data_IF_072606462717
#
_entry.id   IF_072606462717
#
_cell.length_a   1.000
_cell.length_b   1.000
_cell.length_c   1.000
_cell.angle_alpha   90.00
_cell.angle_beta   90.00
_cell.angle_gamma   90.00
#
_symmetry.space_group_name_H-M   'P 1'
#
loop_
_entity.id
_entity.type
_entity.pdbx_description
1 polymer ?
#
# COMPACT_ATOMS: atom_id res chain seq x y z
N UNK A 1 3.04 0.64 -48.77
CA UNK A 1 3.01 0.30 -47.24
C UNK A 1 4.36 -0.07 -46.59
N UNK A 2 4.64 0.81 -46.03
CA UNK A 2 5.95 0.64 -45.24
C UNK A 2 6.19 -1.01 -45.11
N UNK A 3 7.13 -1.92 -44.39
CA UNK A 3 7.42 -2.92 -44.38
C UNK A 3 6.55 -3.54 -42.89
N UNK A 4 6.21 -4.52 -42.90
CA UNK A 4 5.81 -4.92 -41.25
C UNK A 4 6.67 -4.94 -40.46
N UNK A 5 7.94 -4.70 -40.51
CA UNK A 5 8.93 -5.07 -40.08
C UNK A 5 9.17 -3.74 -39.17
N UNK A 6 8.49 -2.29 -39.57
CA UNK A 6 8.60 -1.16 -39.09
C UNK A 6 7.67 -0.93 -38.07
N UNK A 7 6.80 -1.49 -38.23
CA UNK A 7 5.18 -1.53 -37.12
C UNK A 7 5.35 -2.29 -35.99
N UNK A 8 6.16 -3.54 -36.47
CA UNK A 8 6.69 -4.94 -35.57
C UNK A 8 8.10 -3.80 -34.09
N UNK A 9 8.94 -3.07 -35.42
CA UNK A 9 9.82 -2.14 -34.20
C UNK A 9 9.01 -0.85 -33.20
N UNK A 10 7.92 -0.30 -34.09
CA UNK A 10 7.69 0.87 -33.02
C UNK A 10 6.52 0.13 -32.61
N UNK A 11 6.01 -1.17 -32.87
CA UNK A 11 5.08 -1.42 -31.17
C UNK A 11 6.45 -2.00 -29.94
N UNK A 12 7.59 -2.24 -30.58
CA UNK A 12 8.18 -2.89 -29.60
C UNK A 12 8.96 -1.73 -28.67
N UNK A 13 9.36 -0.54 -29.52
CA UNK A 13 9.63 0.65 -28.94
C UNK A 13 8.88 0.81 -28.21
N UNK A 14 7.76 1.02 -28.03
CA UNK A 14 6.65 1.99 -27.18
C UNK A 14 6.22 0.75 -26.18
N UNK A 15 6.59 -0.10 -26.02
CA UNK A 15 6.25 -1.76 -25.18
C UNK A 15 7.79 -1.24 -24.15
N UNK A 16 8.96 -1.33 -24.82
CA UNK A 16 9.77 -0.93 -24.32
C UNK A 16 10.18 0.26 -23.26
N UNK A 17 9.31 1.29 -23.79
CA UNK A 17 9.25 2.39 -23.08
C UNK A 17 8.29 2.91 -21.62
N UNK A 18 6.85 2.08 -21.66
CA UNK A 18 6.06 1.61 -21.06
C UNK A 18 6.70 0.81 -19.69
N UNK A 19 7.50 -0.52 -20.16
CA UNK A 19 8.24 -1.26 -19.34
C UNK A 19 9.05 -0.77 -18.54
N UNK A 20 9.71 0.09 -18.90
CA UNK A 20 11.09 0.70 -18.45
C UNK A 20 10.30 1.92 -17.37
N UNK A 21 9.16 2.71 -17.84
CA UNK A 21 8.64 3.52 -16.60
C UNK A 21 7.85 2.40 -15.87
N UNK A 22 7.68 1.67 -15.90
CA UNK A 22 6.34 0.45 -15.15
C UNK A 22 7.67 0.52 -14.24
N UNK A 23 9.05 -0.01 -14.62
CA UNK A 23 9.91 -0.75 -13.84
C UNK A 23 10.82 0.64 -12.77
N UNK A 24 11.12 1.33 -13.31
CA UNK A 24 11.05 2.45 -12.03
C UNK A 24 10.21 2.95 -11.40
N UNK A 25 9.27 3.03 -11.65
CA UNK A 25 7.85 3.16 -10.94
C UNK A 25 7.84 1.96 -9.36
N UNK A 26 8.13 0.66 -9.86
CA UNK A 26 8.06 -0.62 -9.32
C UNK A 26 9.66 -0.23 -8.40
N UNK A 27 10.11 0.46 -8.54
CA UNK A 27 11.69 0.60 -7.90
C UNK A 27 11.63 1.49 -7.04
N UNK A 28 10.69 2.68 -7.28
CA UNK A 28 10.47 3.55 -5.90
C UNK A 28 9.14 3.29 -5.15
N UNK A 29 8.44 2.55 -5.83
CA UNK A 29 7.63 1.65 -4.49
C UNK A 29 8.35 1.07 -3.72
N UNK A 30 9.15 -0.05 -4.49
CA UNK A 30 9.85 -1.33 -3.71
C UNK A 30 10.60 0.01 -2.60
N UNK A 31 11.10 1.11 -2.80
CA UNK A 31 11.73 2.04 -1.62
C UNK A 31 10.45 2.56 -0.29
N UNK A 32 9.69 2.99 -1.12
CA UNK A 32 8.36 3.32 0.05
C UNK A 32 7.95 2.75 1.17
N UNK A 33 7.59 0.92 0.25
CA UNK A 33 7.00 0.23 1.21
C UNK A 33 8.30 -0.31 1.79
N UNK A 34 9.46 -0.38 2.17
CA UNK A 34 10.47 -0.90 2.79
C UNK A 34 10.49 0.09 3.75
N UNK A 35 10.51 1.72 3.40
CA UNK A 35 10.69 2.77 4.14
C UNK A 35 9.24 3.00 5.24
N UNK A 36 7.90 2.78 4.52
CA UNK A 36 6.82 2.34 5.68
C UNK A 36 7.35 1.28 6.33
N UNK A 37 7.25 0.43 6.45
CA UNK A 37 7.51 -0.98 6.77
C UNK A 37 8.32 -0.87 7.85
N UNK A 38 9.40 -0.24 7.75
CA UNK A 38 10.42 -0.30 9.00
C UNK A 38 10.43 0.88 9.82
N UNK A 39 9.58 2.05 9.76
CA UNK A 39 8.53 2.89 10.26
C UNK A 39 7.65 2.55 11.08
N UNK A 40 6.76 1.70 10.49
CA UNK A 40 5.77 1.05 11.27
C UNK A 40 6.65 -0.02 12.39
N UNK A 41 7.44 -0.79 11.89
CA UNK A 41 8.48 -1.51 12.92
C UNK A 41 9.08 -0.71 14.02
N UNK A 42 9.59 0.61 13.79
CA UNK A 42 9.79 0.94 14.67
C UNK A 42 8.93 1.65 15.63
N UNK A 43 7.59 2.37 15.28
CA UNK A 43 6.95 2.77 16.08
C UNK A 43 6.38 1.89 16.92
N UNK A 44 6.16 0.46 16.49
CA UNK A 44 5.36 -0.67 17.02
C UNK A 44 7.18 -1.03 18.26
N UNK A 45 8.74 -1.18 17.94
CA UNK A 45 9.22 -1.38 18.71
C UNK A 45 8.94 -0.34 20.35
N UNK A 46 9.13 1.00 19.64
CA UNK A 46 9.16 2.17 20.66
C UNK A 46 8.03 1.71 21.96
N UNK A 47 7.32 1.62 21.26
CA UNK A 47 5.37 1.19 21.70
C UNK A 47 5.72 0.20 23.17
N UNK A 48 6.50 -0.49 22.26
CA UNK A 48 6.73 -2.08 23.44
C UNK A 48 8.10 -1.65 24.40
N UNK A 49 9.05 -0.72 23.86
CA UNK A 49 10.24 -0.18 24.76
C UNK A 49 9.30 0.58 25.74
N UNK A 50 8.71 1.84 25.79
CA UNK A 50 8.27 2.71 26.37
C UNK A 50 7.35 2.16 27.71
N UNK A 51 6.86 0.93 27.05
CA UNK A 51 6.33 0.14 28.13
C UNK A 51 7.11 -0.50 29.06
N UNK A 52 8.04 -1.12 28.54
CA UNK A 52 9.45 -1.73 29.57
C UNK A 52 9.62 -0.80 30.30
N UNK A 53 10.00 0.47 30.23
CA UNK A 53 10.57 1.27 30.92
C UNK A 53 9.21 2.21 32.10
N UNK A 54 8.31 1.92 31.35
CA UNK A 54 7.09 2.86 32.05
C UNK A 54 6.93 2.01 33.25
N UNK A 55 6.80 0.59 33.20
CA UNK A 55 6.92 -0.21 34.50
C UNK A 55 8.03 -0.91 34.49
N UNK A 56 9.04 -0.07 35.04
CA UNK A 56 10.49 -0.83 35.73
C UNK A 56 10.75 -1.84 35.56
N UNK A 57 10.54 -3.19 34.47
CA UNK A 57 10.34 -4.28 34.64
C UNK A 57 11.36 -4.76 33.70
N UNK A 58 12.06 -5.46 33.46
CA UNK A 58 13.01 -5.85 32.31
C UNK A 58 12.30 -5.99 31.00
N UNK A 59 13.03 -5.74 29.82
CA UNK A 59 12.21 -5.80 28.43
C UNK A 59 11.77 -7.22 28.18
N UNK A 60 11.90 -8.39 28.42
CA UNK A 60 11.14 -9.60 28.70
C UNK A 60 10.14 -9.64 29.68
N UNK A 61 10.12 -9.14 30.44
CA UNK A 61 8.98 -8.68 31.39
C UNK A 61 7.64 -8.00 31.04
N UNK A 62 8.26 -6.82 30.13
CA UNK A 62 7.27 -6.30 29.22
C UNK A 62 6.75 -6.64 28.40
N UNK A 63 7.75 -7.59 27.46
CA UNK A 63 7.43 -8.16 26.35
C UNK A 63 6.08 -9.31 26.55
N UNK A 64 6.24 -10.40 27.80
CA UNK A 64 4.97 -10.58 28.53
C UNK A 64 3.58 -9.93 28.83
N UNK A 65 4.27 -8.68 29.86
CA UNK A 65 2.73 -7.63 29.95
C UNK A 65 2.11 -6.97 28.56
N UNK A 66 2.62 -7.05 27.77
CA UNK A 66 2.10 -6.23 26.71
C UNK A 66 0.96 -7.22 26.22
N UNK A 67 1.12 -8.69 26.00
CA UNK A 67 0.44 -9.52 25.94
C UNK A 67 -0.36 -9.98 26.85
N UNK A 68 -0.27 -9.22 28.35
CA UNK A 68 -0.65 -8.58 29.81
C UNK A 68 -1.80 -7.86 29.62
N UNK A 69 -2.65 -7.25 29.94
CA UNK A 69 -3.64 -6.38 29.86
C UNK A 69 -3.83 -5.34 30.82
N UNK A 70 -3.47 -3.93 30.12
CA UNK A 70 -2.96 -2.89 31.01
C UNK A 70 -3.51 -1.02 30.72
N UNK A 71 -4.62 -0.50 31.49
CA UNK A 71 -4.38 0.83 32.01
C UNK A 71 -6.37 1.14 32.10
N UNK A 72 -6.44 1.76 33.37
CA UNK A 72 -6.86 2.69 34.02
C UNK A 72 -6.51 2.92 35.64
N UNK A 73 -6.15 4.15 35.69
CA UNK A 73 -5.42 4.44 36.99
C UNK A 73 -5.34 3.20 38.55
N UNK A 74 -4.14 2.25 38.80
CA UNK A 74 -3.57 1.84 39.50
C UNK A 74 -3.87 2.69 41.07
N UNK A 75 -4.46 1.74 41.46
CA UNK A 75 -4.42 2.08 43.62
C UNK A 75 -3.07 1.54 44.56
N UNK A 76 -2.50 0.91 43.36
CA UNK A 76 -1.72 0.36 43.74
C UNK A 76 -0.55 -0.42 42.54
N UNK A 77 0.93 -0.65 43.09
CA UNK A 77 1.86 -1.52 42.12
C UNK A 77 1.26 -2.64 41.73
N UNK A 78 1.24 -3.61 40.68
CA UNK A 78 1.64 -4.88 39.99
C UNK A 78 1.76 -5.62 41.11
N UNK A 79 3.60 -5.25 41.49
CA UNK A 79 3.70 -6.29 43.17
C UNK A 79 2.67 -6.29 44.36
N UNK A 80 2.06 -4.79 44.20
CA UNK A 80 0.91 -4.55 45.30
C UNK A 80 -0.22 -5.54 45.43
N UNK A 81 -0.32 -5.29 44.10
CA UNK A 81 -1.76 -6.20 43.98
C UNK A 81 -1.63 -7.84 44.27
N UNK A 82 -0.07 -8.55 43.59
CA UNK A 82 0.01 -9.60 43.94
C UNK A 82 0.27 -10.31 45.05
N UNK A 83 0.96 -8.76 46.04
CA UNK A 83 1.54 -9.21 47.53
C UNK A 83 0.09 -9.52 48.45
N UNK A 84 -1.01 -8.33 48.06
CA UNK A 84 -2.32 -8.19 48.62
C UNK A 84 -3.44 -9.75 48.35
N UNK A 85 -3.07 -10.08 47.04
CA UNK A 85 -3.69 -11.17 46.58
C UNK A 85 -3.34 -12.33 46.88
N UNK A 86 -1.92 -12.42 47.40
CA UNK A 86 -1.62 -14.04 47.99
C UNK A 86 -1.73 -13.59 49.24
N UNK A 87 -1.97 -12.54 50.15
CA UNK A 87 -2.20 -12.55 51.82
C UNK A 87 -4.11 -12.78 51.78
N UNK A 88 -4.80 -12.26 50.89
CA UNK A 88 -6.15 -12.11 51.30
C UNK A 88 -6.92 -13.28 50.50
N UNK A 89 -6.63 -13.30 49.25
CA UNK A 89 -6.94 -14.11 48.64
C UNK A 89 -8.34 -13.52 48.08
N UNK A 90 -8.16 -12.01 48.32
CA UNK A 90 -9.29 -11.27 48.10
C UNK A 90 -10.45 -11.04 46.14
N UNK A 91 -11.01 -12.03 45.96
CA UNK A 91 -11.83 -12.22 44.83
C UNK A 91 -12.57 -11.03 44.06
N UNK A 92 -12.51 -9.82 45.05
CA UNK A 92 -13.05 -8.17 43.83
C UNK A 92 -11.67 -7.88 43.36
N UNK A 93 -10.63 -7.45 44.50
CA UNK A 93 -9.44 -7.77 44.17
C UNK A 93 -8.99 -8.19 42.80
N UNK A 94 -8.86 -9.51 42.75
CA UNK A 94 -8.55 -9.89 41.31
C UNK A 94 -9.54 -9.35 40.32
N UNK A 95 -10.67 -9.43 40.40
CA UNK A 95 -11.93 -9.17 39.29
C UNK A 95 -11.36 -7.52 39.00
N UNK A 96 -10.96 -6.35 40.27
CA UNK A 96 -10.42 -5.30 39.80
C UNK A 96 -9.20 -5.36 38.70
N UNK A 97 -8.11 -5.83 39.10
CA UNK A 97 -6.81 -6.90 38.83
C UNK A 97 -6.92 -7.02 37.14
N UNK A 98 -7.82 -8.04 37.06
CA UNK A 98 -8.22 -8.21 35.88
C UNK A 98 -8.67 -7.37 34.92
N UNK A 99 -9.58 -6.46 35.13
CA UNK A 99 -10.24 -5.34 34.81
C UNK A 99 -9.55 -4.22 33.86
N UNK A 100 -8.60 -3.56 35.30
CA UNK A 100 -7.78 -2.60 35.03
C UNK A 100 -6.23 -2.95 34.22
N UNK A 101 -6.50 -4.62 33.83
CA UNK A 101 -5.76 -5.15 32.72
C UNK A 101 -6.03 -5.28 31.57
N UNK A 102 -7.69 -5.50 31.47
CA UNK A 102 -8.24 -5.87 29.61
C UNK A 102 -8.11 -4.31 29.31
N UNK A 103 -8.57 -3.09 29.74
CA UNK A 103 -8.60 -1.47 28.97
C UNK A 103 -7.62 -1.11 28.97
N UNK A 104 -6.33 -1.52 28.97
CA UNK A 104 -5.08 -0.55 28.07
C UNK A 104 -4.04 -1.67 27.90
N UNK A 105 -4.79 -3.18 27.50
CA UNK A 105 -4.42 -3.59 26.66
C UNK A 105 -5.40 -3.29 25.01
N UNK A 106 -6.18 -2.71 25.37
CA UNK A 106 -7.05 -2.49 24.34
C UNK A 106 -6.70 -0.81 24.03
N UNK A 107 -6.66 0.06 24.72
CA UNK A 107 -5.85 1.46 24.74
C UNK A 107 -4.72 1.53 23.73
N UNK A 108 -3.92 0.41 24.03
CA UNK A 108 -2.33 0.32 23.19
C UNK A 108 -2.41 -0.24 22.01
N UNK A 109 -3.44 -1.47 22.07
CA UNK A 109 -3.80 -1.84 20.57
C UNK A 109 -4.51 -1.04 19.94
N UNK A 110 -5.08 -0.02 20.36
CA UNK A 110 -5.84 1.04 19.57
C UNK A 110 -4.61 2.15 18.76
N UNK A 111 -3.61 2.53 19.71
CA UNK A 111 -2.49 2.88 19.59
C UNK A 111 -1.92 2.92 18.32
N UNK A 112 -1.43 1.54 18.08
CA UNK A 112 -0.72 0.49 17.33
C UNK A 112 -1.59 0.70 16.24
N UNK A 113 -2.87 0.45 16.09
CA UNK A 113 -3.82 0.32 15.07
C UNK A 113 -3.58 1.76 14.37
N UNK A 114 -4.06 2.36 15.23
CA UNK A 114 -3.62 4.26 14.51
C UNK A 114 -2.59 4.37 13.93
N UNK A 115 -1.95 3.66 14.67
CA UNK A 115 -0.28 4.24 13.61
C UNK A 115 -0.18 3.07 12.15
N UNK A 116 -0.65 2.40 12.17
CA UNK A 116 -0.66 1.61 11.46
C UNK A 116 -1.32 2.17 9.87
N UNK A 117 -2.90 2.76 10.58
CA UNK A 117 -3.90 3.38 9.52
C UNK A 117 -2.83 5.26 9.26
N UNK A 118 -2.21 5.21 9.80
CA UNK A 118 -1.37 6.63 9.81
C UNK A 118 -0.73 6.02 8.55
N UNK A 119 0.48 5.04 8.72
CA UNK A 119 1.55 4.64 7.77
C UNK A 119 0.88 4.53 6.63
N UNK A 120 -0.02 3.30 6.98
CA UNK A 120 -0.57 3.39 5.40
C UNK A 120 -1.16 4.22 4.74
N UNK A 121 -2.02 5.25 5.61
CA UNK A 121 -2.19 6.27 4.34
C UNK A 121 -1.24 7.23 4.07
N UNK A 122 -0.17 7.14 4.92
CA UNK A 122 1.44 7.82 4.39
C UNK A 122 1.25 7.36 3.04
N UNK A 123 1.96 6.25 3.43
CA UNK A 123 2.04 5.46 2.06
C UNK A 123 1.14 5.20 0.92
N UNK A 124 0.11 5.65 0.93
CA UNK A 124 -0.56 5.65 -0.29
C UNK A 124 -0.55 6.88 -0.73
N UNK A 125 -0.71 8.20 -0.04
CA UNK A 125 -1.05 9.32 -0.02
C UNK A 125 -0.14 10.08 -0.73
N UNK A 126 1.37 9.44 -0.41
CA UNK A 126 2.69 10.01 -1.54
C UNK A 126 2.83 9.32 -2.32
N UNK A 127 2.24 8.32 -2.63
CA UNK A 127 2.09 7.92 -4.11
C UNK A 127 0.98 8.49 -5.01
N UNK A 128 -0.13 8.72 -4.88
CA UNK A 128 -1.19 8.87 -5.46
C UNK A 128 -1.00 9.67 -6.71
N UNK A 129 -0.56 10.85 -6.28
CA UNK A 129 0.04 12.07 -7.49
C UNK A 129 1.05 11.17 -8.29
N UNK A 130 1.91 10.47 -7.66
CA UNK A 130 3.05 10.36 -9.10
C UNK A 130 2.57 9.26 -9.94
N UNK A 131 1.96 7.93 -9.21
CA UNK A 131 0.80 7.64 -9.86
C UNK A 131 0.44 7.73 -10.52
N UNK A 132 -0.75 8.91 -10.79
CA UNK A 132 -1.77 9.65 -11.52
C UNK A 132 -1.10 10.28 -12.57
N UNK A 133 0.05 10.76 -12.72
CA UNK A 133 1.03 11.58 -13.15
C UNK A 133 1.94 10.52 -14.37
N UNK A 134 2.72 9.12 -13.78
CA UNK A 134 3.28 8.36 -14.71
C UNK A 134 2.00 8.01 -15.56
N UNK A 135 0.89 7.75 -14.97
CA UNK A 135 -0.32 6.88 -16.14
C UNK A 135 -0.82 7.93 -17.03
N UNK A 136 -0.50 9.47 -16.85
CA UNK A 136 -0.52 10.71 -17.42
C UNK A 136 0.08 10.59 -18.58
N UNK A 137 1.28 10.42 -18.38
CA UNK A 137 2.62 10.52 -18.92
C UNK A 137 2.70 9.14 -19.81
N UNK A 138 2.30 8.25 -19.65
CA UNK A 138 2.35 6.86 -20.56
C UNK A 138 1.37 7.41 -21.29
N UNK A 139 0.26 7.61 -21.03
CA UNK A 139 -1.31 7.69 -22.39
C UNK A 139 -0.67 8.78 -23.15
N UNK A 140 -0.28 10.21 -22.91
CA UNK A 140 -0.05 10.85 -23.44
C UNK A 140 1.66 10.72 -24.20
N UNK A 141 2.49 10.09 -23.67
CA UNK A 141 3.64 9.85 -24.89
C UNK A 141 3.02 8.83 -25.83
N UNK A 142 2.10 7.58 -25.48
CA UNK A 142 1.92 6.70 -26.28
C UNK A 142 0.93 6.59 -27.48
N UNK A 143 0.05 8.09 -27.10
CA UNK A 143 -0.46 8.52 -27.88
C UNK A 143 0.43 9.45 -29.20
N UNK A 144 0.63 10.69 -28.90
CA UNK A 144 1.61 11.02 -29.58
C UNK A 144 2.41 10.10 -30.48
N UNK A 145 3.25 9.59 -29.86
CA UNK A 145 4.17 8.50 -30.73
C UNK A 145 3.89 7.81 -31.75
N UNK A 146 2.28 7.35 -31.34
CA UNK A 146 1.56 6.28 -32.41
C UNK A 146 1.25 7.18 -33.79
N UNK A 147 0.81 8.35 -33.06
CA UNK A 147 0.02 9.57 -34.05
C UNK A 147 1.44 9.61 -35.15
N UNK A 148 2.46 10.18 -34.46
CA UNK A 148 4.07 10.11 -35.07
C UNK A 148 4.23 8.94 -35.87
N UNK A 149 3.98 7.82 -35.91
CA UNK A 149 4.77 6.64 -36.38
C UNK A 149 3.64 6.32 -37.15
N UNK A 150 2.06 6.68 -37.06
CA UNK A 150 0.79 6.57 -38.56
C UNK A 150 1.19 7.51 -39.54
N UNK A 151 1.47 8.78 -38.73
CA UNK A 151 1.93 9.76 -40.34
C UNK A 151 3.40 9.48 -41.13
N UNK A 152 4.14 9.06 -40.05
CA UNK A 152 5.72 8.77 -41.06
C UNK A 152 5.48 7.24 -41.86
N UNK A 153 4.49 6.69 -41.21
CA UNK A 153 4.62 4.96 -41.67
C UNK A 153 3.87 5.14 -42.97
N UNK A 154 2.54 5.72 -42.62
CA UNK A 154 1.55 6.10 -44.12
C UNK A 154 1.92 7.28 -45.05
N UNK A 155 2.53 8.21 -44.66
CA UNK A 155 2.54 9.14 -45.23
C UNK A 155 1.31 10.36 -45.49
N UNK A 156 0.27 9.73 -44.82
CA UNK A 156 -1.16 10.36 -44.23
C UNK A 156 -0.76 11.44 -43.03
N UNK A 157 -1.06 13.30 -43.26
CA UNK A 157 -0.72 14.20 -42.13
C UNK A 157 -2.13 14.36 -41.74
N UNK A 158 -2.53 14.69 -40.64
CA UNK A 158 -3.38 14.83 -40.18
C UNK A 158 -3.61 15.92 -39.20
N UNK A 159 -4.13 16.35 -38.25
CA UNK A 159 -3.95 17.33 -37.39
C UNK A 159 -4.09 16.34 -35.95
N UNK A 160 -3.19 16.54 -35.10
CA UNK A 160 -2.93 15.45 -33.89
C UNK A 160 -3.48 16.39 -32.69
N UNK A 161 -4.70 16.52 -32.10
CA UNK A 161 -5.39 16.65 -31.18
C UNK A 161 -4.41 16.87 -30.16
N UNK A 162 -4.89 17.69 -29.42
CA UNK A 162 -4.17 17.96 -27.66
C UNK A 162 -5.05 17.14 -26.59
N UNK A 163 -3.68 16.87 -26.08
CA UNK A 163 -4.91 16.00 -24.96
C UNK A 163 -5.16 16.65 -23.70
N UNK A 164 -6.28 17.12 -23.61
CA UNK A 164 -6.67 17.83 -23.12
C UNK A 164 -7.01 17.07 -21.24
N UNK A 165 -7.04 18.25 -20.32
CA UNK A 165 -7.53 17.84 -19.25
C UNK A 165 -8.84 16.94 -18.66
N UNK A 166 -9.74 17.22 -19.91
CA UNK A 166 -11.03 16.64 -19.57
C UNK A 166 -11.15 15.34 -20.33
N UNK A 167 -10.43 15.09 -21.01
CA UNK A 167 -9.73 13.66 -21.90
C UNK A 167 -9.28 12.89 -20.75
N UNK A 168 -8.12 13.62 -20.03
CA UNK A 168 -7.72 12.39 -19.22
C UNK A 168 -8.15 12.64 -17.93
N UNK A 169 -9.14 13.06 -17.20
CA UNK A 169 -10.20 13.06 -16.59
C UNK A 169 -10.94 11.66 -16.90
N UNK A 170 -11.61 12.12 -18.02
CA UNK A 170 -12.67 10.49 -18.48
C UNK A 170 -11.58 9.14 -18.85
N UNK A 171 -10.13 9.69 -19.03
CA UNK A 171 -10.06 8.48 -18.95
C UNK A 171 -9.48 7.48 -17.35
N UNK A 172 -9.10 8.37 -16.63
CA UNK A 172 -8.58 8.16 -15.54
C UNK A 172 -9.91 7.61 -14.52
N UNK A 173 -11.25 8.38 -14.83
CA UNK A 173 -12.47 7.62 -13.93
C UNK A 173 -12.91 6.55 -14.97
N UNK A 174 -12.21 5.89 -16.10
CA UNK A 174 -13.15 5.06 -16.08
C UNK A 174 -12.81 3.90 -16.52
N UNK A 175 -14.00 2.84 -15.96
CA UNK A 175 -13.97 1.50 -15.12
C UNK A 175 -13.63 0.42 -16.21
N UNK A 176 -12.22 0.59 -15.93
CA UNK A 176 -11.82 -1.10 -16.31
C UNK A 176 -11.97 -1.70 -15.48
N UNK A 177 -12.17 -3.10 -15.66
CA UNK A 177 -13.11 -4.09 -14.77
C UNK A 177 -14.08 -3.83 -13.37
N UNK A 178 -14.71 -2.86 -13.81
CA UNK A 178 -15.13 -2.27 -12.65
C UNK A 178 -14.71 -1.14 -12.08
N UNK A 179 -13.56 -0.87 -11.81
CA UNK A 179 -13.16 0.23 -10.94
C UNK A 179 -12.43 1.00 -11.66
N UNK A 180 -12.04 1.96 -11.18
CA UNK A 180 -11.12 3.09 -11.49
C UNK A 180 -9.72 2.69 -10.32
N UNK A 181 -8.37 3.34 -11.10
CA UNK A 181 -7.17 2.96 -10.24
C UNK A 181 -7.41 3.73 -9.59
N UNK A 182 -7.94 4.83 -9.22
CA UNK A 182 -8.00 5.49 -7.45
C UNK A 182 -8.33 4.48 -7.01
N UNK A 183 -9.79 4.14 -6.92
CA UNK A 183 -10.47 3.40 -6.37
C UNK A 183 -9.34 2.03 -5.85
N UNK A 184 -9.17 1.51 -7.08
CA UNK A 184 -8.30 0.23 -6.36
C UNK A 184 -7.15 0.31 -5.68
N UNK A 185 -6.67 1.55 -5.75
CA UNK A 185 -5.41 1.87 -5.23
C UNK A 185 -5.93 1.96 -3.47
N UNK A 186 -7.14 3.00 -2.97
CA UNK A 186 -7.94 3.11 -1.84
C UNK A 186 -7.95 1.34 -1.37
N UNK A 187 -8.41 0.51 -2.14
CA UNK A 187 -8.67 -0.86 -1.24
C UNK A 187 -7.43 -1.56 -1.30
N UNK A 188 -6.83 -1.60 -1.77
CA UNK A 188 -4.97 -1.88 -1.56
C UNK A 188 -4.73 -1.32 -0.18
N UNK A 189 -4.89 0.09 0.15
CA UNK A 189 -4.10 0.71 1.22
C UNK A 189 -5.51 -0.22 2.47
N UNK A 190 -6.83 0.01 2.45
CA UNK A 190 -7.36 -0.92 3.05
C UNK A 190 -7.34 -1.96 3.78
N UNK A 191 -6.88 -3.10 2.59
CA UNK A 191 -6.54 -4.31 3.07
C UNK A 191 -5.38 -4.15 3.62
N UNK A 192 -3.94 -3.63 3.09
CA UNK A 192 -2.85 -3.78 3.90
C UNK A 192 -3.17 -3.34 5.63
N UNK A 193 -3.72 -2.42 5.80
CA UNK A 193 -3.70 -1.65 7.25
C UNK A 193 -4.76 -2.61 7.59
N UNK A 194 -6.00 -3.33 7.69
CA UNK A 194 -6.20 -4.34 7.94
C UNK A 194 -5.49 -6.00 8.15
N UNK A 195 -4.79 -5.98 7.32
CA UNK A 195 -4.07 -7.05 7.19
C UNK A 195 -2.70 -6.93 8.13
N UNK A 196 -2.55 -5.44 8.36
CA UNK A 196 -1.72 -5.69 9.17
C UNK A 196 -1.99 -5.37 11.05
N UNK A 197 -3.13 -4.71 10.75
CA UNK A 197 -3.87 -4.83 12.12
C UNK A 197 -4.23 -6.16 13.03
N UNK A 198 -4.58 -7.07 11.87
CA UNK A 198 -5.03 -8.32 12.02
C UNK A 198 -3.75 -9.20 12.77
N UNK A 199 -2.56 -9.29 11.76
CA UNK A 199 -1.88 -9.93 12.40
C UNK A 199 -1.37 -9.15 13.84
N UNK A 200 -1.14 -8.17 14.13
CA UNK A 200 -0.63 -7.61 15.48
C UNK A 200 -1.61 -7.73 16.68
N UNK A 201 -3.14 -7.71 16.29
CA UNK A 201 -4.26 -8.02 17.14
C UNK A 201 -4.14 -9.61 17.16
N UNK A 202 -3.69 -10.52 16.73
CA UNK A 202 -3.69 -11.95 16.81
C UNK A 202 -2.59 -12.06 17.61
N UNK A 203 -1.19 -11.42 17.80
CA UNK A 203 0.05 -11.15 18.41
C UNK A 203 -0.35 -10.56 19.71
N UNK A 204 -0.72 -10.25 19.96
CA UNK A 204 -0.92 -9.67 21.71
C UNK A 204 -2.04 -10.55 21.87
N UNK A 205 -3.01 -11.14 21.27
CA UNK A 205 -4.17 -12.09 21.63
C UNK A 205 -3.59 -13.83 21.90
N UNK A 206 -2.50 -14.24 21.27
CA UNK A 206 -1.91 -15.66 21.30
C UNK A 206 -0.72 -15.62 22.15
N UNK A 207 -0.31 -14.12 22.72
CA UNK A 207 1.54 -14.50 23.60
C UNK A 207 2.32 -14.15 22.43
N UNK A 208 2.29 -14.28 21.13
CA UNK A 208 3.30 -14.76 20.46
C UNK A 208 4.33 -13.52 20.22
N UNK A 209 5.69 -14.35 19.96
CA UNK A 209 6.81 -13.05 20.30
C UNK A 209 6.78 -12.08 19.06
N UNK A 210 7.19 -10.82 19.69
CA UNK A 210 7.63 -10.19 18.92
C UNK A 210 8.22 -10.10 17.45
N UNK A 211 8.81 -10.88 17.36
CA UNK A 211 9.63 -11.49 16.24
C UNK A 211 8.74 -12.16 15.19
N UNK A 212 8.15 -12.80 15.60
CA UNK A 212 6.96 -13.60 15.00
C UNK A 212 5.87 -12.51 14.15
N UNK A 213 5.69 -12.05 15.15
CA UNK A 213 4.67 -10.45 14.51
C UNK A 213 5.64 -10.07 13.54
N UNK A 214 6.43 -9.23 13.85
CA UNK A 214 6.81 -8.19 13.02
C UNK A 214 7.34 -8.95 11.46
N UNK A 215 7.67 -10.25 11.23
CA UNK A 215 7.82 -11.39 10.01
C UNK A 215 6.50 -11.48 9.40
N UNK A 216 5.55 -11.33 10.12
CA UNK A 216 4.13 -11.77 9.42
C UNK A 216 4.18 -10.06 9.01
N UNK A 217 4.28 -8.94 9.57
CA UNK A 217 3.94 -7.92 9.25
C UNK A 217 4.83 -7.13 7.75
N UNK A 218 6.05 -8.09 7.76
CA UNK A 218 7.02 -7.90 6.40
C UNK A 218 6.39 -9.12 5.68
N UNK A 219 5.76 -9.76 5.72
CA UNK A 219 5.21 -10.31 4.50
C UNK A 219 3.91 -10.20 4.31
N UNK A 220 3.31 -9.06 5.22
CA UNK A 220 1.52 -8.51 4.87
C UNK A 220 1.98 -7.42 3.43
N UNK A 221 3.26 -6.96 4.22
CA UNK A 221 3.52 -5.74 3.29
C UNK A 221 4.41 -6.03 1.40
N UNK A 222 5.16 -7.33 1.69
CA UNK A 222 5.36 -7.77 0.81
C UNK A 222 4.64 -7.92 -0.37
N UNK A 223 3.72 -8.93 0.18
CA UNK A 223 1.91 -9.17 -0.88
C UNK A 223 1.26 -7.57 -0.85
N UNK A 224 1.44 -6.83 -0.42
CA UNK A 224 0.64 -5.18 -0.67
C UNK A 224 1.60 -4.74 -1.84
N UNK A 225 2.88 -5.00 -1.80
CA UNK A 225 4.29 -4.46 -2.84
C UNK A 225 3.52 -5.27 -4.27
N UNK A 226 3.53 -6.31 -4.03
CA UNK A 226 3.45 -7.12 -5.42
C UNK A 226 2.49 -7.29 -5.81
N UNK A 227 1.11 -6.83 -5.50
CA UNK A 227 -0.04 -5.97 -5.56
C UNK A 227 -0.49 -4.85 -6.17
N UNK A 228 0.57 -3.98 -5.84
CA UNK A 228 0.81 -2.50 -6.25
C UNK A 228 1.38 -2.52 -7.46
N UNK A 229 2.61 -3.49 -7.87
CA UNK A 229 3.22 -3.89 -9.04
C UNK A 229 2.52 -4.22 -9.51
N UNK A 230 1.63 -4.99 -9.51
CA UNK A 230 0.36 -6.02 -10.90
C UNK A 230 -0.25 -4.66 -10.99
N UNK A 231 -0.86 -4.05 -10.10
CA UNK A 231 -2.00 -3.21 -10.51
C UNK A 231 -1.32 -2.27 -11.67
N UNK A 232 -0.10 -1.43 -11.38
CA UNK A 232 0.41 -0.37 -11.60
C UNK A 232 0.91 -0.90 -13.69
N UNK A 233 1.23 -2.29 -13.59
CA UNK A 233 1.81 -2.97 -15.17
C UNK A 233 0.36 -3.09 -15.56
N UNK A 234 -0.68 -3.40 -14.93
CA UNK A 234 -2.21 -3.36 -15.80
C UNK A 234 -2.70 -2.24 -15.91
N UNK A 235 -2.35 -1.17 -15.14
CA UNK A 235 -2.69 -0.20 -15.86
C UNK A 235 -2.06 0.88 -16.97
N UNK A 236 -0.53 0.82 -16.60
CA UNK A 236 0.48 1.34 -17.87
C UNK A 236 -0.14 0.69 -18.91
N UNK A 237 -0.36 -0.87 -19.31
CA UNK A 237 -0.88 -1.53 -20.11
C UNK A 237 -2.43 -0.94 -20.97
N UNK A 238 -2.92 -0.51 -19.92
CA UNK A 238 -4.29 -0.21 -19.90
C UNK A 238 -4.44 1.25 -20.76
N UNK A 239 -3.48 1.84 -20.36
CA UNK A 239 -3.57 3.48 -20.72
C UNK A 239 -2.55 3.39 -21.67
N UNK A 240 -1.76 2.58 -22.03
CA UNK A 240 -0.54 2.73 -23.58
C UNK A 240 -1.74 1.93 -24.58
N UNK A 241 -2.34 1.02 -23.90
CA UNK A 241 -3.54 0.51 -25.61
C UNK A 241 -4.41 1.26 -25.40
N UNK A 242 -5.17 2.61 -24.41
CA UNK A 242 -6.21 2.92 -24.81
C UNK A 242 -5.85 4.00 -25.40
N UNK A 243 -4.36 4.80 -25.20
CA UNK A 243 -3.54 5.85 -26.05
C UNK A 243 -2.90 5.55 -27.38
N UNK A 244 -3.25 3.99 -27.59
CA UNK A 244 -3.12 3.68 -29.31
C UNK A 244 -4.43 3.11 -29.81
N UNK A 245 -5.77 2.86 -29.22
CA UNK A 245 -6.52 2.77 -30.05
C UNK A 245 -7.36 4.33 -30.64
N UNK A 246 -6.80 5.16 -29.65
CA UNK A 246 -7.60 6.53 -29.48
C UNK A 246 -6.99 6.79 -31.46
N UNK A 247 -5.17 7.02 -31.22
CA UNK A 247 -4.90 7.40 -31.90
C UNK A 247 -4.93 6.75 -33.58
N UNK A 248 -5.17 5.72 -33.15
CA UNK A 248 -5.95 5.06 -34.48
C UNK A 248 -7.96 5.37 -35.02
N UNK A 249 -8.46 5.80 -34.16
CA UNK A 249 -9.67 6.12 -34.37
C UNK A 249 -9.28 7.44 -34.97
N UNK A 250 -8.21 8.26 -34.43
CA UNK A 250 -7.95 9.88 -35.06
C UNK A 250 -7.77 9.92 -36.11
N UNK A 251 -6.28 8.70 -36.61
CA UNK A 251 -6.43 8.32 -38.09
C UNK A 251 -7.00 7.82 -39.03
N UNK A 252 -8.19 7.85 -38.86
CA UNK A 252 -9.57 6.88 -38.97
C UNK A 252 -8.86 5.40 -39.60
N UNK A 253 -8.12 4.89 -38.99
CA UNK A 253 -7.49 3.71 -39.36
C UNK A 253 -9.13 2.29 -38.63
N UNK A 254 -9.34 1.82 -40.14
CA UNK A 254 -10.39 0.61 -39.97
C UNK A 254 -10.05 -0.71 -38.91
N UNK A 255 -8.48 -1.02 -39.27
CA UNK A 255 -8.83 -1.97 -39.04
C UNK A 255 -7.00 -2.27 -37.99
N UNK A 256 -6.86 -2.86 -37.12
CA UNK A 256 -5.23 -3.26 -36.74
C UNK A 256 -5.29 -4.53 -35.73
N UNK A 257 -3.87 -4.82 -35.84
CA UNK A 257 -3.32 -6.55 -35.33
C UNK A 257 -2.62 -6.08 -34.42
N UNK A 258 -2.98 -6.90 -33.25
CA UNK A 258 -2.09 -7.24 -32.29
C UNK A 258 -1.08 -7.56 -32.58
N UNK A 259 0.31 -7.58 -32.14
CA UNK A 259 1.59 -8.39 -32.54
C UNK A 259 2.13 -9.14 -31.35
#
# INVERSE_FOLDING_TARGET
MENKQYWEQRALQLEEKVDLTSRQLNNRFKKMFKKSEIELQSKIDKLYRKYATDMQMDLVEAHKLIEGSFFKEWRMSIGGYVKELKKTGNKKLYTELETLATRSRISRLDAILSEVRAETSLLYSDNLPLLSETLENTYKSSYYLNSYAIQHGTGIYYQIATVDKKKMQRIMEYKNYGKNFSSRIWEHKEKLAKEVQTEIAQGFATSKDLKAVSKRISERYGVAYNNSTRLVNTENNFYMNQASLDSYKEADVEQYQYI
#
